data_IF_376468709796
#
_entry.id   IF_376468709796
#
_cell.length_a   1.000
_cell.length_b   1.000
_cell.length_c   1.000
_cell.angle_alpha   90.00
_cell.angle_beta   90.00
_cell.angle_gamma   90.00
#
_symmetry.space_group_name_H-M   'P 1'
#
loop_
_entity.id
_entity.type
_entity.pdbx_description
1 polymer ?
#
# COMPACT_ATOMS: atom_id res chain seq x y z
N UNK A 1 -16.23 0.73 10.58
CA UNK A 1 -16.38 1.54 9.46
C UNK A 1 -15.68 0.59 8.35
N UNK A 2 -16.70 0.46 7.75
CA UNK A 2 -15.93 -0.80 6.54
C UNK A 2 -15.84 0.27 4.87
N UNK A 3 -15.53 0.13 3.95
CA UNK A 3 -15.05 0.03 2.48
C UNK A 3 -15.67 -0.79 1.73
N UNK A 4 -16.79 -0.43 0.93
CA UNK A 4 -16.93 -1.32 0.17
C UNK A 4 -16.13 -1.22 -1.41
N UNK A 5 -15.84 -2.80 -2.07
CA UNK A 5 -15.55 -2.84 -3.67
C UNK A 5 -15.99 -2.23 -4.22
N UNK A 6 -14.77 -1.01 -4.96
CA UNK A 6 -15.01 -0.22 -5.50
C UNK A 6 -15.19 0.88 -5.11
N UNK A 7 -15.43 1.37 -3.72
CA UNK A 7 -15.33 2.89 -3.29
C UNK A 7 -14.05 3.69 -3.19
N UNK A 8 -14.65 4.87 -3.29
CA UNK A 8 -13.32 5.68 -3.34
C UNK A 8 -13.73 6.59 -1.98
N UNK A 9 -12.68 6.39 -1.09
CA UNK A 9 -13.05 6.81 0.68
C UNK A 9 -11.74 8.13 0.82
N UNK A 10 -12.09 9.23 1.54
CA UNK A 10 -11.41 10.18 1.80
C UNK A 10 -11.36 10.26 3.70
N UNK A 11 -10.08 10.43 4.37
CA UNK A 11 -9.69 10.49 5.44
C UNK A 11 -9.51 11.95 5.44
N UNK A 12 -10.51 12.53 6.21
CA UNK A 12 -10.21 14.12 6.68
C UNK A 12 -10.08 14.58 7.59
N UNK A 13 -9.42 15.60 8.10
CA UNK A 13 -9.49 15.91 9.23
C UNK A 13 -8.10 16.93 9.89
N UNK A 14 -7.96 17.92 11.05
CA UNK A 14 -6.58 18.56 10.81
C UNK A 14 -6.03 17.83 11.22
N UNK A 15 -3.81 18.64 10.99
CA UNK A 15 -2.55 17.85 11.48
C UNK A 15 -3.12 17.33 12.99
N UNK A 16 -2.51 16.59 13.00
CA UNK A 16 -2.32 15.73 14.03
C UNK A 16 -3.68 15.14 14.76
N UNK A 17 -4.54 14.89 14.05
CA UNK A 17 -5.76 13.85 14.26
C UNK A 17 -5.45 12.15 14.10
N UNK A 18 -4.51 12.09 13.78
CA UNK A 18 -4.09 10.74 13.80
C UNK A 18 -4.37 10.09 12.00
N UNK A 19 -4.67 10.84 11.05
CA UNK A 19 -5.20 10.42 9.85
C UNK A 19 -3.38 9.54 9.51
N UNK A 20 -2.54 10.31 9.37
CA UNK A 20 -1.37 9.34 8.72
C UNK A 20 -1.43 8.36 9.50
N UNK A 21 -2.07 7.91 10.89
CA UNK A 21 -1.23 6.72 12.14
C UNK A 21 -1.99 6.17 11.43
N UNK A 22 -3.75 6.51 11.21
CA UNK A 22 -4.66 5.42 10.83
C UNK A 22 -3.95 4.86 9.27
N UNK A 23 -3.54 5.30 8.26
CA UNK A 23 -2.87 5.28 7.47
C UNK A 23 -2.14 4.05 7.62
N UNK A 24 -0.75 4.20 8.33
CA UNK A 24 0.43 3.06 8.91
C UNK A 24 -0.44 1.84 9.20
N UNK A 25 -1.48 1.88 10.28
CA UNK A 25 -2.01 0.63 10.78
C UNK A 25 -2.74 -0.27 9.32
N UNK A 26 -3.47 0.81 8.60
CA UNK A 26 -4.16 0.20 7.49
C UNK A 26 -2.92 -0.59 6.62
N UNK A 27 -1.61 0.03 6.40
CA UNK A 27 -0.40 -0.24 5.79
C UNK A 27 0.15 -1.57 6.59
N UNK A 28 -0.01 -1.38 7.75
CA UNK A 28 0.92 -2.72 8.26
C UNK A 28 2.06 -1.96 8.57
N UNK A 29 2.45 -0.80 8.45
CA UNK A 29 3.50 -0.36 9.07
C UNK A 29 3.67 0.33 10.29
N UNK A 30 2.58 0.40 10.96
CA UNK A 30 2.12 0.36 12.48
C UNK A 30 0.99 -0.36 13.26
N UNK A 31 1.69 -1.32 14.32
CA UNK A 31 0.62 -2.34 14.79
C UNK A 31 -0.39 -1.20 15.70
N UNK A 32 -1.85 -1.35 15.35
CA UNK A 32 -2.71 -0.70 16.12
C UNK A 32 -2.57 -0.91 18.61
N UNK A 33 -2.68 -0.33 18.65
CA UNK A 33 -2.40 -0.55 20.28
C UNK A 33 -4.65 -1.02 20.90
N UNK A 34 -4.89 -1.24 19.87
CA UNK A 34 -6.36 -1.72 20.15
C UNK A 34 -7.29 -1.68 19.05
N UNK A 35 -8.19 -3.09 19.22
CA UNK A 35 -9.01 -2.87 18.31
C UNK A 35 -8.70 -4.03 16.79
N UNK A 36 -9.34 -4.22 15.93
CA UNK A 36 -9.14 -4.95 14.80
C UNK A 36 -9.60 -3.90 13.38
N UNK A 37 -8.27 -4.29 12.48
CA UNK A 37 -8.26 -4.41 10.73
C UNK A 37 -8.28 -4.99 9.83
N UNK A 38 -9.23 -5.11 9.05
CA UNK A 38 -9.13 -6.36 8.47
C UNK A 38 -9.09 -5.81 6.46
N UNK A 39 -8.06 -5.77 6.01
CA UNK A 39 -8.21 -5.45 4.74
C UNK A 39 -8.27 -6.58 4.25
N UNK A 40 -9.19 -6.65 2.91
CA UNK A 40 -9.78 -7.51 2.36
C UNK A 40 -9.77 -9.42 2.80
N UNK A 41 -10.76 -9.12 4.05
CA UNK A 41 -10.30 -10.26 5.03
C UNK A 41 -9.93 -10.85 5.95
N UNK A 42 -8.17 -10.10 5.67
CA UNK A 42 -6.94 -10.89 6.55
C UNK A 42 -6.57 -9.74 7.50
N UNK A 43 -6.30 -10.05 8.25
CA UNK A 43 -5.63 -9.32 9.75
C UNK A 43 -4.56 -8.08 9.59
N UNK A 44 -4.82 -7.13 9.88
CA UNK A 44 -3.09 -6.21 9.49
C UNK A 44 -2.11 -6.33 10.58
N UNK A 45 -2.48 -7.08 11.50
CA UNK A 45 -1.49 -7.87 11.97
C UNK A 45 -0.48 -9.51 12.24
N UNK A 46 -1.66 -9.89 11.73
CA UNK A 46 -1.85 -11.60 11.92
C UNK A 46 -0.92 -11.45 10.16
N UNK A 47 -2.02 -11.42 9.54
CA UNK A 47 -1.74 -11.60 8.16
C UNK A 47 -1.26 -10.40 7.25
N UNK A 48 0.38 -9.69 8.06
CA UNK A 48 0.97 -8.48 7.49
C UNK A 48 1.48 -8.64 6.16
N UNK A 49 1.71 -9.76 5.54
CA UNK A 49 2.95 -10.53 4.21
C UNK A 49 1.26 -10.15 2.99
N UNK A 50 0.08 -11.21 3.78
CA UNK A 50 -0.84 -11.17 2.37
C UNK A 50 -1.43 -9.99 2.65
N UNK A 51 -1.68 -8.99 3.45
CA UNK A 51 -2.11 -7.60 3.10
C UNK A 51 -1.57 -6.64 2.13
N UNK A 52 0.18 -6.99 2.38
CA UNK A 52 1.26 -5.95 1.59
C UNK A 52 1.10 -6.24 0.08
N UNK A 53 0.56 -7.75 0.00
CA UNK A 53 0.71 -7.96 -1.25
C UNK A 53 -0.62 -7.46 -2.14
N UNK A 54 -1.91 -6.65 -1.38
CA UNK A 54 -3.40 -6.98 -1.67
C UNK A 54 -3.14 -4.97 -1.86
N UNK A 55 -2.50 -4.45 -1.12
CA UNK A 55 -2.40 -2.97 -1.30
C UNK A 55 -1.21 -2.12 -1.78
N UNK A 56 -1.03 -0.86 -2.21
CA UNK A 56 -0.17 -0.17 -2.97
C UNK A 56 -0.31 1.28 -1.91
N UNK A 57 0.74 1.57 -1.54
CA UNK A 57 0.71 2.82 -0.55
C UNK A 57 1.80 4.27 -1.49
N UNK A 58 1.22 4.92 -1.79
CA UNK A 58 2.06 6.27 -1.91
C UNK A 58 2.13 7.04 -0.94
N UNK A 59 3.64 7.28 -0.72
CA UNK A 59 4.14 8.20 0.27
C UNK A 59 4.62 9.75 -0.36
N UNK A 60 4.35 10.93 0.62
CA UNK A 60 3.93 12.00 0.08
C UNK A 60 5.47 12.35 -0.61
N UNK A 61 6.69 11.94 0.35
CA UNK A 61 8.07 11.35 -0.63
C UNK A 61 8.25 9.97 -1.54
N UNK A 62 8.43 10.38 -3.12
CA UNK A 62 8.47 9.34 -3.99
C UNK A 62 9.75 8.30 -3.44
N UNK A 63 9.32 7.11 -3.23
CA UNK A 63 10.20 6.18 -3.42
C UNK A 63 11.19 5.73 -4.71
N UNK A 64 11.54 6.72 -5.32
CA UNK A 64 12.32 6.44 -6.59
C UNK A 64 13.60 5.80 -6.10
N UNK A 65 14.10 5.09 -7.11
CA UNK A 65 15.63 5.51 -7.10
C UNK A 65 16.41 6.31 -8.16
N UNK A 66 16.44 7.25 -7.68
CA UNK A 66 17.13 8.42 -8.25
C UNK A 66 17.88 8.14 -9.51
N UNK A 67 18.69 7.16 -9.37
CA UNK A 67 19.88 6.37 -10.56
C UNK A 67 19.30 5.52 -10.98
N UNK A 68 18.10 5.40 -11.32
CA UNK A 68 17.52 4.44 -12.38
C UNK A 68 16.36 5.49 -12.95
N UNK A 69 16.36 5.07 -14.58
CA UNK A 69 15.30 5.91 -15.08
C UNK A 69 13.93 5.34 -14.89
N UNK A 70 12.54 5.96 -15.17
CA UNK A 70 11.39 5.66 -14.91
C UNK A 70 11.34 4.08 -15.34
N UNK A 71 11.85 3.53 -16.70
CA UNK A 71 11.36 2.44 -16.95
C UNK A 71 12.16 1.18 -15.96
N UNK A 72 13.42 1.53 -15.82
CA UNK A 72 13.96 0.59 -14.15
C UNK A 72 13.36 0.60 -13.30
N UNK A 73 12.64 1.96 -12.52
CA UNK A 73 12.02 1.97 -11.05
C UNK A 73 10.89 1.08 -11.69
N UNK A 74 10.29 0.85 -12.70
CA UNK A 74 8.93 0.09 -12.67
C UNK A 74 9.37 -1.27 -13.43
N UNK A 75 10.20 -1.41 -13.63
CA UNK A 75 10.64 -3.00 -13.57
C UNK A 75 11.11 -3.50 -12.79
N UNK A 76 11.66 -2.94 -11.64
CA UNK A 76 12.23 -3.20 -10.53
C UNK A 76 11.12 -3.47 -9.51
N UNK A 77 10.08 -2.37 -9.90
CA UNK A 77 8.79 -2.48 -8.75
C UNK A 77 8.00 -4.02 -9.35
N UNK A 78 7.75 -3.85 -10.72
CA UNK A 78 7.19 -5.03 -11.10
C UNK A 78 8.27 -6.30 -10.92
N UNK A 79 9.43 -6.70 -10.51
CA UNK A 79 9.87 -7.94 -9.76
C UNK A 79 9.83 -8.12 -9.00
N UNK A 80 10.17 -7.19 -7.52
CA UNK A 80 9.76 -7.18 -5.95
C UNK A 80 7.39 -7.59 -6.14
N UNK A 81 7.17 -7.17 -6.32
CA UNK A 81 5.91 -7.79 -6.95
C UNK A 81 5.81 -8.96 -7.55
N UNK A 82 6.63 -9.95 -8.21
CA UNK A 82 6.92 -11.28 -8.15
C UNK A 82 6.27 -11.53 -10.05
N UNK A 83 5.81 -10.04 -11.02
CA UNK A 83 5.43 -10.34 -11.97
C UNK A 83 6.25 -10.95 -13.13
N UNK A 84 5.67 -11.59 -13.71
CA UNK A 84 6.94 -12.12 -14.97
C UNK A 84 7.02 -11.19 -15.94
N UNK A 85 8.06 -11.27 -16.79
CA UNK A 85 8.64 -10.71 -17.65
C UNK A 85 7.51 -10.31 -18.74
N UNK A 86 6.61 -11.26 -18.85
CA UNK A 86 5.72 -10.61 -19.84
C UNK A 86 4.35 -10.14 -19.02
N UNK A 87 4.09 -10.28 -18.03
CA UNK A 87 2.99 -9.10 -17.07
C UNK A 87 3.87 -7.75 -17.07
N UNK A 88 4.86 -7.91 -17.08
CA UNK A 88 5.89 -6.52 -16.77
C UNK A 88 6.28 -5.75 -17.72
N UNK A 89 5.74 -5.89 -19.00
CA UNK A 89 6.17 -5.76 -20.09
C UNK A 89 5.44 -4.36 -20.64
N UNK A 90 5.34 -3.41 -20.86
CA UNK A 90 4.77 -2.21 -21.30
C UNK A 90 3.84 -2.15 -21.90
N UNK A 91 2.38 -1.75 -22.34
CA UNK A 91 1.77 -2.07 -22.93
C UNK A 91 2.08 -0.77 -24.04
N UNK A 92 2.33 -1.23 -25.34
CA UNK A 92 2.62 -0.49 -26.60
C UNK A 92 1.60 0.22 -26.98
#
# INVERSE_FOLDING_TARGET
MAIRRGEIFGVLGPNGSGKSTLIRCISTLLVPDRGEVKVFGYDVEKDEMAVKRLINRVSVEASFFKKLSPMENLMYAARLYGMSPADAAPEA
#
